data_IF_389105333618
#
_entry.id   IF_389105333618
#
_cell.length_a   1.000
_cell.length_b   1.000
_cell.length_c   1.000
_cell.angle_alpha   90.00
_cell.angle_beta   90.00
_cell.angle_gamma   90.00
#
_symmetry.space_group_name_H-M   'P 1'
#
loop_
_entity.id
_entity.type
_entity.pdbx_description
1 polymer ?
#
# COMPACT_ATOMS: atom_id res chain seq x y z
N UNK A 1 18.65 -8.31 -8.32
CA UNK A 1 17.86 -7.57 -7.36
C UNK A 1 18.24 -7.91 -5.55
N UNK A 2 18.47 -7.37 -4.73
CA UNK A 2 18.52 -7.57 -3.31
C UNK A 2 17.41 -6.40 -2.42
N UNK A 3 16.93 -8.01 -1.44
CA UNK A 3 15.73 -6.90 -0.74
C UNK A 3 16.92 -6.94 0.54
N UNK A 4 16.45 -5.72 0.84
CA UNK A 4 17.00 -5.42 2.50
C UNK A 4 16.27 -4.53 3.32
N UNK A 5 16.39 -4.32 4.51
CA UNK A 5 16.17 -3.34 5.43
C UNK A 5 16.54 -2.00 5.14
N UNK A 6 15.73 -1.28 5.34
CA UNK A 6 15.87 0.20 5.35
C UNK A 6 15.90 1.16 6.56
N UNK A 7 16.71 1.92 6.49
CA UNK A 7 17.07 3.09 7.45
C UNK A 7 16.56 4.65 7.11
N UNK A 8 17.01 5.31 8.17
CA UNK A 8 16.92 6.48 7.95
C UNK A 8 17.75 7.21 7.17
N UNK A 9 18.57 7.05 6.86
CA UNK A 9 19.60 7.34 5.53
C UNK A 9 19.08 7.70 4.07
N UNK A 10 17.85 5.85 4.14
CA UNK A 10 17.24 6.29 2.71
C UNK A 10 15.81 6.93 2.52
N UNK A 11 15.75 8.03 4.13
CA UNK A 11 14.63 8.57 3.63
C UNK A 11 14.62 9.81 1.94
N UNK A 12 15.36 10.40 2.32
CA UNK A 12 15.83 11.06 0.56
C UNK A 12 15.69 10.40 -0.73
N UNK A 13 15.87 9.21 -0.93
CA UNK A 13 15.75 7.94 -1.70
C UNK A 13 14.44 7.76 -1.83
N UNK A 14 13.39 7.21 -0.68
CA UNK A 14 12.87 6.72 -0.12
C UNK A 14 11.49 7.73 -0.62
N UNK A 15 12.07 9.07 -0.28
CA UNK A 15 10.43 9.92 -0.62
C UNK A 15 10.39 10.30 -1.94
N UNK A 16 12.16 10.51 -2.82
CA UNK A 16 12.28 10.67 -4.31
C UNK A 16 11.20 9.15 -5.10
N UNK A 17 11.37 7.88 -4.75
CA UNK A 17 11.17 6.47 -5.48
C UNK A 17 9.69 7.15 -5.29
N UNK A 18 8.71 7.41 -4.07
CA UNK A 18 7.23 7.40 -4.15
C UNK A 18 6.93 8.40 -4.57
N UNK A 19 7.25 9.58 -4.78
CA UNK A 19 6.79 10.89 -5.41
C UNK A 19 7.17 10.82 -7.20
N UNK A 20 8.25 10.25 -7.47
CA UNK A 20 8.13 9.52 -9.15
C UNK A 20 7.48 8.75 -9.43
N UNK A 21 7.36 7.72 -8.82
CA UNK A 21 6.19 6.65 -8.86
C UNK A 21 4.49 7.00 -9.21
N UNK A 22 4.11 7.75 -7.90
CA UNK A 22 2.74 8.25 -7.74
C UNK A 22 2.90 9.31 -8.91
N UNK A 23 3.19 10.18 -9.07
CA UNK A 23 3.34 11.50 -9.63
C UNK A 23 3.42 10.78 -11.43
N UNK A 24 3.56 9.82 -12.09
CA UNK A 24 3.97 8.79 -13.25
C UNK A 24 2.15 8.20 -13.47
N UNK A 25 1.90 7.94 -12.05
CA UNK A 25 0.79 6.91 -12.44
C UNK A 25 -0.90 7.58 -12.49
N UNK A 26 -0.70 8.67 -11.22
CA UNK A 26 -1.81 9.28 -10.74
C UNK A 26 -1.53 10.73 -10.92
N UNK A 27 -0.38 11.39 -11.42
CA UNK A 27 -0.43 13.15 -11.17
C UNK A 27 0.49 13.34 -10.10
N UNK A 28 0.86 14.77 -10.86
CA UNK A 28 1.87 15.77 -10.03
C UNK A 28 1.34 15.53 -8.29
N UNK A 29 0.18 15.82 -7.93
CA UNK A 29 -0.57 16.10 -6.97
C UNK A 29 -0.31 14.80 -6.28
N UNK A 30 -0.50 13.99 -6.54
CA UNK A 30 -0.30 13.07 -5.64
C UNK A 30 0.51 12.22 -5.64
N UNK A 31 1.94 12.51 -6.35
CA UNK A 31 2.99 11.89 -6.52
C UNK A 31 3.78 12.80 -5.48
N UNK A 32 3.09 14.43 -5.12
CA UNK A 32 3.77 15.26 -4.16
C UNK A 32 2.82 14.72 -2.48
N UNK A 33 1.40 14.28 -2.52
CA UNK A 33 1.14 13.95 -1.63
C UNK A 33 1.66 12.67 -0.63
N UNK A 34 1.94 11.22 -1.62
CA UNK A 34 2.75 10.37 -1.23
C UNK A 34 4.15 10.28 -0.80
N UNK A 35 4.95 11.46 -1.82
CA UNK A 35 6.73 11.39 -1.76
C UNK A 35 6.76 12.46 -0.12
N UNK A 36 5.42 13.18 0.14
CA UNK A 36 5.74 13.70 1.55
C UNK A 36 5.73 12.92 2.66
N UNK A 37 4.74 11.88 2.47
CA UNK A 37 4.18 10.97 2.94
C UNK A 37 5.56 9.88 3.44
N UNK A 38 6.39 9.25 2.49
CA UNK A 38 7.31 8.64 2.44
C UNK A 38 8.83 9.55 2.82
N UNK A 39 9.07 10.09 2.85
CA UNK A 39 9.53 11.57 4.03
C UNK A 39 9.26 11.54 5.07
N UNK A 40 8.23 11.58 5.74
CA UNK A 40 7.61 11.58 7.55
C UNK A 40 8.43 9.98 7.65
N UNK A 41 7.27 9.47 7.11
CA UNK A 41 7.74 7.59 7.41
C UNK A 41 9.49 7.52 7.48
N UNK A 42 9.80 8.09 6.29
CA UNK A 42 11.81 8.00 6.45
C UNK A 42 12.05 8.44 7.67
N UNK A 43 12.15 9.47 8.20
CA UNK A 43 12.62 10.26 8.74
C UNK A 43 11.64 9.27 10.47
N UNK A 44 11.20 8.80 10.21
CA UNK A 44 10.26 8.04 11.30
C UNK A 44 11.04 6.48 11.82
N UNK A 45 11.51 6.26 10.79
CA UNK A 45 12.11 4.94 10.76
C UNK A 45 12.89 4.75 12.13
N UNK A 46 12.68 3.57 12.81
CA UNK A 46 13.00 3.21 14.27
C UNK A 46 12.96 1.72 14.46
N UNK A 47 12.69 0.68 13.88
CA UNK A 47 12.44 -0.76 13.79
C UNK A 47 11.29 -1.30 14.34
N UNK A 48 10.73 -0.46 14.93
CA UNK A 48 9.35 -1.12 15.50
C UNK A 48 8.27 -0.56 15.60
N UNK A 49 8.17 0.99 15.43
CA UNK A 49 6.58 1.27 15.18
C UNK A 49 6.80 1.47 13.41
N UNK A 50 7.74 1.86 12.82
CA UNK A 50 8.49 2.15 11.86
C UNK A 50 9.14 1.39 10.73
N UNK A 51 8.64 0.83 9.78
CA UNK A 51 9.46 -0.63 8.85
C UNK A 51 9.90 0.54 7.79
N UNK A 52 11.09 0.06 6.77
CA UNK A 52 10.73 0.05 5.59
C UNK A 52 11.67 -1.43 5.10
N UNK A 53 11.21 -1.91 4.03
CA UNK A 53 12.18 -2.47 3.49
C UNK A 53 12.54 -1.73 1.83
N UNK A 54 13.66 -2.11 0.81
CA UNK A 54 13.71 -1.83 -0.15
C UNK A 54 14.28 -2.86 -1.43
N UNK A 55 13.83 -3.02 -2.26
CA UNK A 55 14.65 -3.30 -3.50
C UNK A 55 15.29 -2.70 -4.05
N UNK A 56 16.83 -3.31 -4.24
CA UNK A 56 17.84 -2.42 -4.81
C UNK A 56 18.86 -3.45 -5.67
N UNK A 57 19.24 -2.52 -6.25
CA UNK A 57 19.68 -3.15 -8.19
C UNK A 57 20.64 -2.22 -8.70
N UNK A 58 21.95 -2.57 -8.83
CA UNK A 58 23.21 -1.47 -9.27
C UNK A 58 23.06 -0.38 -8.09
N UNK A 59 23.13 -0.37 -7.05
CA UNK A 59 23.11 0.70 -6.49
C UNK A 59 21.57 1.46 -5.96
N UNK A 60 20.81 1.37 -7.35
CA UNK A 60 19.49 2.31 -6.93
C UNK A 60 18.49 1.51 -6.40
N UNK A 61 18.01 2.26 -5.98
CA UNK A 61 16.51 2.35 -5.02
C UNK A 61 15.16 1.94 -5.84
N UNK A 62 15.22 0.84 -6.71
CA UNK A 62 13.85 -0.05 -7.59
C UNK A 62 12.84 0.02 -6.52
N UNK A 63 12.16 0.05 -5.77
CA UNK A 63 11.01 -0.61 -4.99
C UNK A 63 11.31 -0.50 -3.71
N UNK A 64 10.41 0.01 -2.96
CA UNK A 64 10.10 0.21 -1.46
C UNK A 64 8.65 -0.17 -0.39
N UNK A 65 8.60 -0.40 0.14
CA UNK A 65 7.45 -0.71 1.22
C UNK A 65 7.05 -0.06 2.59
N UNK A 66 6.38 0.28 3.24
CA UNK A 66 6.50 0.79 4.79
C UNK A 66 5.27 -0.31 5.09
N UNK A 67 5.65 -0.70 6.51
CA UNK A 67 5.21 -1.31 7.75
C UNK A 67 4.87 -0.44 8.50
N UNK A 68 4.05 -0.17 9.49
CA UNK A 68 3.38 0.66 10.11
C UNK A 68 2.75 0.47 11.52
N UNK A 69 2.94 0.89 12.72
CA UNK A 69 2.33 0.16 13.82
C UNK A 69 0.77 0.69 13.81
N UNK A 70 -0.04 -0.29 14.41
CA UNK A 70 -0.73 0.45 14.73
C UNK A 70 -0.87 -0.24 16.22
N UNK A 71 -1.28 0.78 17.14
CA UNK A 71 -0.91 0.88 18.55
C UNK A 71 -2.69 0.52 19.22
N UNK A 72 -2.55 -0.16 20.06
CA UNK A 72 -4.01 -0.22 20.80
C UNK A 72 -3.34 -0.49 22.36
N UNK A 73 -4.42 -0.28 23.19
CA UNK A 73 -4.22 -0.06 24.56
C UNK A 73 -3.44 -1.51 25.50
N UNK A 74 -2.85 -2.34 24.56
CA UNK A 74 -2.39 -3.84 24.75
C UNK A 74 -1.17 -3.72 23.77
N UNK A 75 -0.18 -4.33 23.75
CA UNK A 75 1.39 -4.59 23.32
C UNK A 75 0.77 -5.53 22.10
N UNK A 76 -0.52 -5.84 21.36
CA UNK A 76 -0.89 -6.51 20.24
C UNK A 76 0.49 -5.65 19.09
N UNK A 77 0.94 -6.51 18.51
CA UNK A 77 2.00 -6.19 17.13
C UNK A 77 0.93 -6.35 15.76
N UNK A 78 0.33 -5.62 15.35
CA UNK A 78 -0.46 -5.14 14.43
C UNK A 78 0.18 -3.69 13.27
N UNK A 79 0.71 -4.41 12.22
CA UNK A 79 1.07 -3.61 11.47
C UNK A 79 0.31 -3.43 9.63
N UNK A 80 0.49 -2.18 9.78
CA UNK A 80 -0.34 -1.65 7.98
C UNK A 80 0.49 -1.24 7.22
N UNK A 81 0.73 -2.45 6.17
CA UNK A 81 1.18 -2.45 5.03
C UNK A 81 0.97 -0.91 4.41
N UNK A 82 1.12 0.05 4.38
CA UNK A 82 1.20 1.17 3.29
C UNK A 82 2.79 2.19 3.44
N UNK A 83 2.86 3.23 2.51
CA UNK A 83 2.28 2.94 0.84
C UNK A 83 3.50 1.80 0.37
N UNK A 84 3.21 1.28 -0.88
CA UNK A 84 4.22 0.13 -1.63
C UNK A 84 4.45 1.10 -3.35
N UNK A 85 5.70 1.40 -3.62
CA UNK A 85 5.71 2.05 -4.78
C UNK A 85 6.87 1.05 -5.74
N UNK A 86 7.05 0.45 -6.63
CA UNK A 86 7.89 0.18 -7.55
C UNK A 86 7.98 1.35 -8.80
N UNK A 87 9.51 1.74 -9.35
CA UNK A 87 10.17 2.41 -9.95
C UNK A 87 9.49 2.35 -11.29
N UNK A 88 8.71 2.92 -12.53
CA UNK A 88 8.31 2.63 -13.47
C UNK A 88 8.64 1.48 -14.43
N UNK A 89 9.73 1.93 -14.01
CA UNK A 89 11.17 1.19 -15.18
C UNK A 89 10.95 -0.22 -14.73
N UNK A 90 10.64 -0.43 -13.55
CA UNK A 90 10.96 -1.91 -12.78
C UNK A 90 9.13 -2.55 -12.72
N UNK A 91 8.66 -1.68 -12.79
CA UNK A 91 7.05 -2.53 -12.84
C UNK A 91 6.66 -3.57 -13.71
N UNK A 92 5.60 -4.68 -13.19
CA UNK A 92 5.80 -5.95 -13.78
C UNK A 92 6.70 -7.12 -13.82
N UNK A 93 7.89 -6.60 -13.26
CA UNK A 93 9.06 -7.21 -12.92
C UNK A 93 9.02 -8.61 -11.81
N UNK A 94 7.68 -7.95 -10.95
CA UNK A 94 7.65 -8.91 -9.58
C UNK A 94 8.52 -7.93 -8.61
N UNK A 95 8.62 -7.35 -8.51
CA UNK A 95 9.27 -6.38 -7.20
C UNK A 95 8.61 -6.21 -6.46
N UNK A 96 7.41 -6.03 -6.33
CA UNK A 96 6.30 -5.25 -5.85
C UNK A 96 5.87 -6.60 -4.65
N UNK A 97 6.26 -7.94 -5.51
CA UNK A 97 5.46 -9.07 -5.04
C UNK A 97 6.67 -9.30 -3.83
N UNK A 98 7.69 -9.55 -4.30
CA UNK A 98 8.83 -9.89 -3.89
C UNK A 98 9.24 -8.72 -2.42
N UNK A 99 8.67 -7.78 -2.54
CA UNK A 99 9.02 -6.99 -1.25
C UNK A 99 7.95 -6.96 -0.19
N UNK A 100 6.60 -7.12 -0.68
CA UNK A 100 5.82 -7.60 0.23
C UNK A 100 6.06 -8.84 0.84
N UNK A 101 6.12 -9.80 0.00
CA UNK A 101 6.55 -11.36 0.64
C UNK A 101 7.89 -11.30 1.45
N UNK A 102 8.77 -10.45 1.49
CA UNK A 102 10.00 -10.69 2.19
C UNK A 102 9.53 -9.44 3.74
N UNK A 103 8.60 -8.32 3.29
CA UNK A 103 8.61 -7.73 4.78
C UNK A 103 7.68 -8.47 5.61
N UNK A 104 6.51 -9.74 5.27
CA UNK A 104 5.76 -9.98 5.71
C UNK A 104 6.54 -11.29 6.41
N UNK A 105 7.43 -11.63 6.29
CA UNK A 105 8.23 -13.03 6.77
C UNK A 105 8.86 -12.07 7.92
N UNK A 106 9.69 -10.94 7.28
CA UNK A 106 10.12 -10.24 8.61
C UNK A 106 9.40 -10.15 9.58
N UNK A 107 8.41 -9.24 9.42
CA UNK A 107 6.97 -9.34 10.72
C UNK A 107 6.45 -10.31 11.06
N UNK A 108 6.65 -11.54 10.83
CA UNK A 108 6.31 -12.47 11.14
C UNK A 108 7.36 -13.36 12.05
N UNK A 109 8.75 -13.39 11.72
CA UNK A 109 10.09 -13.52 12.46
C UNK A 109 10.05 -12.73 13.46
N UNK A 110 9.66 -11.44 13.64
CA UNK A 110 9.51 -10.77 14.36
C UNK A 110 8.33 -10.60 15.67
N UNK A 111 7.45 -11.88 15.52
CA UNK A 111 6.12 -12.06 16.40
C UNK A 111 5.33 -11.23 16.07
N UNK A 112 5.12 -10.48 14.55
CA UNK A 112 4.01 -9.87 14.17
C UNK A 112 2.41 -10.66 14.27
N UNK A 113 1.56 -10.44 14.96
CA UNK A 113 0.67 -11.21 14.91
C UNK A 113 -0.43 -11.08 13.57
N UNK A 114 -0.05 -10.09 12.99
CA UNK A 114 -1.26 -9.32 12.06
C UNK A 114 -0.64 -7.99 11.21
N UNK A 115 -0.64 -8.71 9.98
CA UNK A 115 -0.35 -7.38 8.77
C UNK A 115 -2.25 -7.09 8.47
N UNK A 116 -2.22 -5.87 8.63
CA UNK A 116 -3.61 -4.97 7.87
C UNK A 116 -3.10 -4.29 6.42
N UNK A 117 -3.73 -4.35 5.44
CA UNK A 117 -3.52 -3.33 4.30
C UNK A 117 -5.31 -2.15 3.78
N UNK A 118 -4.74 -1.19 3.34
CA UNK A 118 -5.99 -0.85 2.62
C UNK A 118 -6.03 -0.77 1.02
N UNK A 119 -6.58 -0.95 0.03
CA UNK A 119 -6.13 -1.32 -1.06
C UNK A 119 -7.16 -2.76 -1.95
N UNK A 120 -6.42 -3.02 -3.00
CA UNK A 120 -7.34 -4.20 -4.15
C UNK A 120 -6.96 -5.26 -3.64
N UNK A 121 -8.76 -5.83 -3.18
CA UNK A 121 -8.50 -7.39 -2.68
C UNK A 121 -7.77 -8.01 -3.51
N UNK A 122 -8.02 -7.88 -4.72
CA UNK A 122 -7.61 -8.98 -5.98
C UNK A 122 -5.70 -8.91 -6.15
N UNK A 123 -5.35 -7.69 -5.49
CA UNK A 123 -3.85 -7.69 -5.67
C UNK A 123 -3.13 -8.48 -4.31
N UNK A 124 -3.83 -8.28 -3.24
CA UNK A 124 -3.39 -7.97 -2.34
C UNK A 124 -3.66 -9.54 -1.58
N UNK A 125 -4.72 -10.13 -2.41
CA UNK A 125 -5.36 -11.75 -2.03
C UNK A 125 -4.06 -12.77 -2.24
N UNK A 126 -3.73 -12.27 -3.23
CA UNK A 126 -2.21 -13.07 -4.22
C UNK A 126 -1.23 -13.37 -2.61
N UNK A 127 -1.19 -12.36 -1.82
CA UNK A 127 -0.23 -12.75 -0.36
C UNK A 127 -0.74 -12.76 0.84
N UNK A 128 -2.08 -13.41 0.95
CA UNK A 128 -2.77 -14.22 1.75
C UNK A 128 -3.49 -13.01 2.44
N UNK A 129 -3.90 -12.00 2.05
CA UNK A 129 -4.83 -10.72 2.49
C UNK A 129 -6.14 -11.47 2.09
N UNK A 130 -7.35 -11.00 3.26
CA UNK A 130 -8.64 -11.51 3.26
C UNK A 130 -9.28 -10.61 3.79
N UNK A 131 -10.44 -9.82 3.17
CA UNK A 131 -11.48 -9.15 3.76
C UNK A 131 -11.79 -9.23 5.35
N UNK A 132 -11.21 -7.78 5.50
CA UNK A 132 -11.15 -7.79 7.37
C UNK A 132 -12.18 -6.84 7.58
N UNK A 133 -13.18 -7.76 8.55
CA UNK A 133 -14.23 -6.40 9.64
C UNK A 133 -14.11 -5.50 10.23
N UNK A 134 -14.51 -3.98 10.40
CA UNK A 134 -14.23 -3.04 11.27
C UNK A 134 -14.69 -4.18 12.76
N UNK A 135 -15.87 -4.53 12.51
CA UNK A 135 -15.87 -5.37 13.33
C UNK A 135 -14.89 -6.25 14.52
N UNK A 136 -13.91 -6.59 13.73
CA UNK A 136 -12.97 -7.70 13.84
C UNK A 136 -11.51 -6.37 14.38
N UNK A 137 -11.10 -5.41 13.80
CA UNK A 137 -10.05 -4.40 13.53
C UNK A 137 -10.55 -3.20 12.79
N UNK A 138 -10.91 -1.97 13.66
CA UNK A 138 -11.44 -1.18 12.75
C UNK A 138 -9.80 -0.42 12.62
N UNK A 139 -10.55 0.57 11.46
CA UNK A 139 -9.28 1.13 10.34
C UNK A 139 -9.18 2.27 11.14
N UNK A 140 -7.72 2.96 11.62
CA UNK A 140 -7.50 4.24 12.45
C UNK A 140 -8.18 5.48 12.04
N UNK A 141 -8.80 5.41 10.48
CA UNK A 141 -10.07 6.74 10.39
C UNK A 141 -11.17 5.85 9.55
N UNK A 142 -12.40 6.28 9.06
CA UNK A 142 -13.18 6.44 8.75
C UNK A 142 -12.76 5.87 7.27
N UNK A 143 -12.97 4.51 6.33
CA UNK A 143 -12.80 4.18 5.42
C UNK A 143 -13.96 4.83 3.97
N UNK A 144 -13.24 5.27 3.29
CA UNK A 144 -14.01 5.81 2.05
C UNK A 144 -14.69 4.74 1.10
N UNK A 145 -13.57 3.33 1.42
CA UNK A 145 -14.24 1.87 0.48
C UNK A 145 -13.70 1.02 1.57
N UNK A 146 -14.78 0.63 2.43
CA UNK A 146 -14.52 -0.29 3.95
C UNK A 146 -14.12 -1.61 3.33
N UNK A 147 -14.60 -2.33 2.12
CA UNK A 147 -14.09 -3.10 1.57
C UNK A 147 -12.49 -3.23 0.84
N UNK A 148 -11.99 -2.60 0.78
CA UNK A 148 -10.42 -2.61 0.40
C UNK A 148 -9.59 -2.73 1.63
N UNK A 149 -10.63 -3.05 3.08
CA UNK A 149 -9.86 -2.75 4.57
C UNK A 149 -9.29 -4.81 4.19
N UNK A 150 -8.25 -4.77 4.33
CA UNK A 150 -7.88 -6.24 4.22
C UNK A 150 -7.32 -6.69 5.22
N UNK A 151 -6.83 -8.17 5.81
CA UNK A 151 -5.92 -8.30 6.98
C UNK A 151 -5.37 -9.78 6.97
N UNK A 152 -4.44 -9.96 7.25
CA UNK A 152 -4.01 -11.48 7.16
C UNK A 152 -3.52 -11.57 8.64
N UNK A 153 -3.17 -13.13 9.12
CA UNK A 153 -3.23 -13.62 10.54
C UNK A 153 -1.39 -14.17 9.82
N UNK A 154 -0.29 -13.13 10.68
CA UNK A 154 1.05 -13.96 10.44
C UNK A 154 1.85 -14.69 11.43
N UNK A 155 1.08 -15.24 12.47
CA UNK A 155 1.54 -16.21 13.64
C UNK A 155 0.42 -17.91 13.16
N UNK A 156 -0.57 -17.79 12.27
CA UNK A 156 -1.36 -18.93 11.91
C UNK A 156 -2.56 -18.59 12.97
N UNK A 157 -2.73 -18.06 13.91
CA UNK A 157 -3.63 -17.98 14.52
C UNK A 157 -4.84 -17.10 14.05
N UNK A 158 -6.09 -17.22 14.35
CA UNK A 158 -7.69 -16.62 13.94
C UNK A 158 -7.33 -14.81 14.91
N UNK A 159 -7.60 -14.03 13.66
CA UNK A 159 -7.25 -12.37 14.24
C UNK A 159 -8.34 -12.45 15.13
N UNK A 160 -7.63 -11.56 16.58
CA UNK A 160 -8.58 -11.68 17.71
C UNK A 160 -9.28 -10.34 16.93
N UNK A 161 -11.01 -10.55 17.92
CA UNK A 161 -11.49 -9.24 17.68
C UNK A 161 -11.17 -7.90 18.58
N UNK A 162 -10.79 -6.56 18.70
CA UNK A 162 -10.45 -5.50 18.77
C UNK A 162 -11.27 -4.49 18.87
N UNK A 163 -12.19 -4.46 19.94
CA UNK A 163 -13.07 -3.01 19.71
C UNK A 163 -12.52 -1.58 20.01
N UNK A 164 -11.58 -1.26 20.21
CA UNK A 164 -10.83 -0.16 20.07
C UNK A 164 -10.53 0.01 18.81
N UNK A 165 -10.55 1.69 18.88
CA UNK A 165 -10.10 1.90 17.27
C UNK A 165 -8.36 2.09 17.65
N UNK A 166 -7.27 1.27 16.93
CA UNK A 166 -5.72 1.55 17.24
C UNK A 166 -5.65 3.25 16.58
N UNK A 167 -4.63 3.71 17.15
CA UNK A 167 -3.81 4.97 16.48
C UNK A 167 -2.70 4.64 15.43
N UNK A 168 -2.74 5.39 14.18
CA UNK A 168 -1.74 4.62 14.09
C UNK A 168 -0.42 6.21 13.86
N UNK A 169 0.61 5.69 13.26
CA UNK A 169 1.58 6.70 13.57
C UNK A 169 1.54 8.30 12.78
N UNK A 170 1.97 8.76 13.28
CA UNK A 170 1.91 10.56 13.36
C UNK A 170 1.68 10.90 11.32
N UNK A 171 2.17 10.48 10.74
CA UNK A 171 2.28 10.19 9.19
C UNK A 171 1.37 9.92 8.78
N UNK A 172 0.58 8.98 9.73
CA UNK A 172 -1.06 8.60 8.84
C UNK A 172 -1.96 9.60 9.32
N UNK A 173 -1.81 10.25 10.31
CA UNK A 173 -2.83 11.10 10.63
C UNK A 173 -4.00 12.16 9.55
N UNK A 174 -2.88 12.51 8.45
CA UNK A 174 -3.49 13.13 7.25
C UNK A 174 -4.81 12.43 6.92
N UNK A 175 -6.34 12.78 6.91
CA UNK A 175 -6.80 11.90 6.51
C UNK A 175 -6.71 11.53 4.33
N UNK A 176 -5.85 13.03 4.04
CA UNK A 176 -5.65 12.93 2.62
C UNK A 176 -5.20 11.39 2.27
N UNK A 177 -4.42 10.43 3.09
CA UNK A 177 -4.37 10.02 2.96
C UNK A 177 -4.89 8.45 2.73
N UNK A 178 -6.11 8.57 3.00
CA UNK A 178 -6.97 7.22 3.27
C UNK A 178 -8.11 7.53 2.07
N UNK A 179 -7.99 8.66 1.19
CA UNK A 179 -9.03 8.85 0.11
C UNK A 179 -8.60 7.86 -1.07
N UNK A 180 -9.41 6.83 -1.45
CA UNK A 180 -8.68 6.29 -2.51
C UNK A 180 -9.32 7.13 -3.77
N UNK A 181 -8.28 7.30 -4.79
CA UNK A 181 -8.53 8.01 -6.14
C UNK A 181 -9.94 7.48 -6.59
N UNK A 182 -10.85 8.88 -7.44
CA UNK A 182 -11.56 8.18 -7.85
C UNK A 182 -11.51 7.24 -9.13
N UNK A 183 -11.83 6.05 -8.91
CA UNK A 183 -11.75 5.09 -10.16
C UNK A 183 -11.50 6.06 -11.42
N UNK A 184 -10.66 6.00 -12.47
CA UNK A 184 -11.06 6.78 -13.49
C UNK A 184 -12.07 5.96 -14.42
N UNK A 185 -12.74 6.75 -14.84
CA UNK A 185 -14.41 6.29 -15.34
C UNK A 185 -13.74 5.55 -16.65
N UNK A 186 -14.00 4.47 -16.97
CA UNK A 186 -13.96 3.83 -18.42
C UNK A 186 -14.74 4.60 -18.79
N UNK A 187 -13.73 5.29 -20.19
CA UNK A 187 -14.22 6.20 -20.97
C UNK A 187 -15.90 5.56 -21.83
N UNK A 188 -16.47 6.02 -22.24
CA UNK A 188 -17.75 5.74 -22.96
C UNK A 188 -17.46 4.89 -23.97
N UNK A 189 -18.03 3.60 -24.39
CA UNK A 189 -17.37 2.52 -25.24
C UNK A 189 -18.05 3.37 -26.31
N UNK A 190 -17.19 3.43 -27.02
CA UNK A 190 -17.28 3.84 -28.51
C UNK A 190 -18.98 3.59 -29.26
N UNK A 191 -20.10 4.32 -29.26
CA UNK A 191 -20.58 3.45 -30.06
C UNK A 191 -20.47 3.45 -31.45
N UNK A 192 -20.54 1.87 -31.70
CA UNK A 192 -20.96 1.26 -33.30
C UNK A 192 -21.84 2.72 -34.60
N UNK A 193 -20.30 3.02 -35.08
CA UNK A 193 -21.27 3.91 -35.92
C UNK A 193 -21.80 3.19 -37.27
N UNK A 194 -23.35 3.36 -36.83
CA UNK A 194 -24.22 2.75 -38.18
C UNK A 194 -24.60 3.70 -39.29
N UNK A 195 -23.33 3.76 -39.54
CA UNK A 195 -23.83 4.41 -41.00
C UNK A 195 -24.74 3.56 -41.94
N UNK A 196 -25.66 4.17 -42.48
CA UNK A 196 -26.94 3.73 -43.43
C UNK A 196 -26.22 3.67 -44.68
N UNK A 197 -25.65 2.66 -45.19
CA UNK A 197 -25.75 2.38 -47.08
C UNK A 197 -27.46 2.35 -47.45
N UNK A 198 -28.07 3.01 -47.85
CA UNK A 198 -29.16 2.85 -48.81
C UNK A 198 -28.86 3.56 -50.09
N UNK A 199 -28.79 2.35 -50.88
CA UNK A 199 -28.20 2.33 -52.87
C UNK A 199 -28.88 1.01 -52.77
N UNK A 200 -30.06 0.91 -53.60
CA UNK A 200 -30.75 1.82 -54.87
C UNK A 200 -30.58 0.62 -55.82
N UNK A 201 -31.58 0.40 -56.58
CA UNK A 201 -32.11 -0.66 -57.69
C UNK A 201 -31.31 -0.52 -58.51
N UNK A 202 -31.45 -1.57 -59.37
CA UNK A 202 -31.92 -2.25 -60.94
C UNK A 202 -32.15 -3.82 -60.74
#
# INVERSE_FOLDING_TARGET
MNLEKLGRDNQKALASLFRSTFGASEGEAEGMLIGNLADQLGAAIDDRDVMAFGAIQREALIGAIFFTRLCFADDARVYMLAPVAVATAHQGAGVGQALIRFGLEVLAGQGAAVAVTYGDPAYYGRFGFAPLSEGVIRAPVALSMPHGWLGQSLNGQPIQPRRERPQCVEAFRNPAYWSVPPERGSGPAGEPDRTHGEGGAC
#
